data_IF_776336808283
#
_entry.id   IF_776336808283
#
_cell.length_a   1.000
_cell.length_b   1.000
_cell.length_c   1.000
_cell.angle_alpha   90.00
_cell.angle_beta   90.00
_cell.angle_gamma   90.00
#
_symmetry.space_group_name_H-M   'P 1'
#
loop_
_entity.id
_entity.type
_entity.pdbx_description
1 polymer ?
#
# COMPACT_ATOMS: atom_id res chain seq x y z
N UNK A 1 7.94 0.29 19.01
CA UNK A 1 8.52 0.41 17.54
C UNK A 1 7.41 0.67 16.64
N UNK A 2 7.40 1.87 16.14
CA UNK A 2 5.75 1.96 15.19
C UNK A 2 6.17 2.37 13.90
N UNK A 3 5.84 2.39 13.08
CA UNK A 3 6.06 2.96 11.52
C UNK A 3 6.01 4.21 11.25
N UNK A 4 5.35 5.15 12.55
CA UNK A 4 4.50 6.68 12.63
C UNK A 4 6.57 7.44 12.46
N UNK A 5 7.58 6.46 13.28
CA UNK A 5 8.89 7.44 13.23
C UNK A 5 9.39 7.08 11.96
N UNK A 6 9.43 6.38 10.82
CA UNK A 6 10.13 5.76 9.85
C UNK A 6 9.52 6.68 8.57
N UNK A 7 8.33 6.59 8.72
CA UNK A 7 7.65 7.48 7.75
C UNK A 7 8.01 9.15 8.14
N UNK A 8 8.56 9.13 9.47
CA UNK A 8 8.57 10.79 9.13
C UNK A 8 10.29 11.25 8.52
N UNK A 9 10.80 10.38 8.08
CA UNK A 9 12.13 10.42 8.11
C UNK A 9 11.97 11.09 6.70
N UNK A 10 11.20 11.06 5.88
CA UNK A 10 10.93 11.16 4.15
C UNK A 10 10.01 10.80 3.09
N UNK A 11 9.18 11.99 3.26
CA UNK A 11 7.95 11.77 2.56
C UNK A 11 7.72 11.24 1.23
N UNK A 12 8.95 11.36 0.33
CA UNK A 12 9.00 11.29 -0.86
C UNK A 12 9.17 9.76 -0.93
N UNK A 13 9.70 9.17 0.01
CA UNK A 13 9.79 7.38 -0.30
C UNK A 13 8.72 7.01 -0.32
N UNK A 14 7.48 7.30 0.19
CA UNK A 14 6.48 6.60 0.33
C UNK A 14 5.63 7.29 -0.61
N UNK A 15 5.59 8.43 -1.26
CA UNK A 15 5.51 9.37 -2.41
C UNK A 15 5.54 8.32 -3.65
N UNK A 16 6.80 7.80 -3.95
CA UNK A 16 7.41 7.41 -4.79
C UNK A 16 6.97 5.84 -4.63
N UNK A 17 6.59 4.95 -3.73
CA UNK A 17 6.33 4.23 -3.41
C UNK A 17 4.54 3.51 -4.02
N UNK A 18 4.15 4.76 -3.73
CA UNK A 18 2.85 4.81 -3.81
C UNK A 18 2.57 4.90 -5.30
N UNK A 19 3.39 6.04 -5.84
CA UNK A 19 3.66 5.94 -7.63
C UNK A 19 3.75 4.47 -8.06
N UNK A 20 4.52 4.12 -7.77
CA UNK A 20 5.21 2.51 -8.55
C UNK A 20 3.90 2.21 -8.45
N UNK A 21 3.48 1.70 -7.17
CA UNK A 21 2.27 0.25 -6.86
C UNK A 21 1.62 1.04 -7.69
N UNK A 22 0.84 2.08 -8.07
CA UNK A 22 -0.21 2.80 -8.60
C UNK A 22 -0.13 2.30 -10.06
N UNK A 23 1.05 2.12 -10.64
CA UNK A 23 0.76 1.51 -12.37
C UNK A 23 0.30 0.21 -11.74
N UNK A 24 0.22 -0.10 -11.00
CA UNK A 24 -0.32 -2.06 -10.77
C UNK A 24 -1.66 -1.36 -10.56
N UNK A 25 -3.11 -1.43 -11.88
CA UNK A 25 -4.21 -1.52 -11.71
C UNK A 25 -5.22 -2.60 -11.10
N UNK A 26 -4.46 -3.43 -10.49
CA UNK A 26 -4.92 -4.45 -9.08
C UNK A 26 -4.75 -4.45 -7.52
N UNK A 27 -4.19 -2.83 -7.23
CA UNK A 27 -3.43 -2.44 -6.20
C UNK A 27 -3.98 -1.09 -6.12
N UNK A 28 -4.56 -0.48 -4.44
CA UNK A 28 -5.31 0.52 -4.23
C UNK A 28 -4.72 1.11 -2.78
N UNK A 29 -4.59 1.95 -2.52
CA UNK A 29 -3.79 2.72 -1.49
C UNK A 29 -4.72 3.45 -0.98
N UNK A 30 -5.12 3.51 0.10
CA UNK A 30 -5.80 4.42 0.93
C UNK A 30 -5.48 4.66 2.12
N UNK A 31 -4.73 6.36 1.61
CA UNK A 31 -4.04 6.82 3.12
C UNK A 31 -4.84 8.21 2.90
N UNK A 32 -5.57 8.17 4.37
CA UNK A 32 -6.46 9.41 4.33
C UNK A 32 -5.81 10.24 5.90
N UNK A 33 -5.85 11.00 6.28
CA UNK A 33 -5.95 11.88 7.58
C UNK A 33 -6.72 11.41 8.66
N UNK A 34 -6.19 10.91 9.36
CA UNK A 34 -7.18 10.13 10.76
C UNK A 34 -7.61 9.05 10.63
N UNK A 35 -7.11 8.09 9.63
CA UNK A 35 -7.27 6.48 9.27
C UNK A 35 -6.04 5.74 9.12
N UNK A 36 -5.68 4.56 9.23
CA UNK A 36 -4.90 3.68 8.89
C UNK A 36 -4.73 3.70 7.92
N UNK A 37 -3.53 3.30 7.30
CA UNK A 37 -3.13 3.67 5.83
C UNK A 37 -3.30 2.32 5.55
N UNK A 38 -4.33 1.71 4.49
CA UNK A 38 -4.95 0.77 4.12
C UNK A 38 -4.75 0.29 2.57
N UNK A 39 -4.07 -0.49 2.12
CA UNK A 39 -4.05 -0.96 1.06
C UNK A 39 -5.13 -2.13 0.82
N UNK A 40 -5.41 -1.96 -0.67
CA UNK A 40 -6.79 -2.94 -1.20
C UNK A 40 -6.31 -3.36 -2.33
N UNK A 41 -6.58 -4.93 -2.53
CA UNK A 41 -6.38 -5.65 -3.64
C UNK A 41 -7.42 -5.31 -4.49
N UNK A 42 -7.82 -5.63 -5.57
CA UNK A 42 -8.43 -5.14 -6.59
C UNK A 42 -8.65 -6.47 -7.57
N UNK A 43 -9.94 -6.94 -7.94
CA UNK A 43 -10.34 -7.91 -9.13
C UNK A 43 -9.85 -7.19 -10.26
N UNK A 44 -8.63 -7.88 -11.30
CA UNK A 44 -8.81 -7.51 -12.36
C UNK A 44 -9.75 -7.54 -13.51
N UNK A 45 -10.99 -8.66 -13.01
CA UNK A 45 -11.80 -9.14 -14.00
C UNK A 45 -13.20 -7.66 -13.40
N UNK A 46 -12.98 -7.21 -12.60
CA UNK A 46 -14.19 -6.36 -12.10
C UNK A 46 -14.44 -5.29 -11.01
N UNK A 47 -13.10 -4.94 -11.45
CA UNK A 47 -12.48 -3.57 -10.68
C UNK A 47 -12.89 -3.42 -9.21
N UNK A 48 -13.73 -4.83 -8.71
CA UNK A 48 -14.52 -4.73 -7.03
C UNK A 48 -13.19 -5.31 -6.34
N UNK A 49 -13.27 -4.42 -5.09
CA UNK A 49 -12.42 -4.61 -4.23
C UNK A 49 -12.36 -6.27 -3.66
N UNK A 50 -11.19 -6.88 -3.63
CA UNK A 50 -10.91 -8.41 -3.18
C UNK A 50 -10.70 -8.48 -1.75
N UNK A 51 -9.36 -7.74 -1.36
CA UNK A 51 -9.47 -7.77 0.51
C UNK A 51 -8.73 -6.30 0.61
N UNK A 52 -8.64 -6.28 1.78
CA UNK A 52 -8.25 -4.75 2.17
C UNK A 52 -7.44 -4.98 3.37
N UNK A 53 -5.89 -4.52 3.50
CA UNK A 53 -5.08 -4.90 4.45
C UNK A 53 -4.72 -3.81 5.53
N UNK A 54 -4.69 -3.86 6.52
CA UNK A 54 -4.23 -2.07 7.28
C UNK A 54 -2.74 -2.50 7.46
N UNK A 55 -1.88 -1.83 6.24
CA UNK A 55 -0.85 -1.62 6.82
C UNK A 55 0.33 -0.93 7.53
N UNK A 56 -0.40 -0.20 8.35
CA UNK A 56 -0.67 0.70 9.47
C UNK A 56 1.18 0.18 10.66
N UNK A 57 1.64 -0.84 10.31
CA UNK A 57 2.89 -1.00 10.65
C UNK A 57 3.77 -2.13 9.60
N UNK A 58 3.17 -2.00 8.57
CA UNK A 58 3.74 -2.50 7.48
C UNK A 58 5.01 -1.49 6.62
N UNK A 59 6.10 -1.90 6.42
CA UNK A 59 7.19 -1.04 5.95
C UNK A 59 6.82 -1.01 4.16
N UNK A 60 7.38 -0.18 3.46
CA UNK A 60 7.36 -0.35 1.98
C UNK A 60 7.60 -1.51 1.50
N UNK A 61 8.97 -2.11 1.40
CA UNK A 61 9.58 -2.96 1.44
C UNK A 61 8.43 -4.45 1.60
N UNK A 62 7.86 -4.57 2.83
CA UNK A 62 7.03 -5.68 3.23
C UNK A 62 5.54 -5.62 2.07
N UNK A 63 5.15 -3.94 2.15
CA UNK A 63 3.97 -4.27 1.36
C UNK A 63 4.41 -4.40 -0.10
N UNK A 64 5.45 -4.05 -0.39
CA UNK A 64 6.06 -4.57 -2.14
C UNK A 64 5.91 -5.90 -2.36
N UNK A 65 6.40 -6.68 -1.48
CA UNK A 65 7.25 -8.45 -1.27
C UNK A 65 5.40 -8.79 -1.57
N UNK A 66 4.69 -8.60 -0.54
CA UNK A 66 3.57 -9.02 0.02
C UNK A 66 2.37 -9.04 -1.73
N UNK A 67 2.59 -7.69 -2.54
CA UNK A 67 1.39 -7.88 -3.46
C UNK A 67 2.09 -7.89 -4.54
N UNK A 68 3.30 -8.17 -4.94
CA UNK A 68 4.44 -8.43 -5.55
C UNK A 68 3.65 -9.99 -6.13
N UNK A 69 4.21 -10.92 -5.08
CA UNK A 69 3.31 -12.13 -4.94
C UNK A 69 2.83 -12.49 -5.19
N UNK A 70 1.41 -11.71 -4.75
CA UNK A 70 0.19 -11.84 -5.14
C UNK A 70 -0.35 -11.51 -6.55
N UNK A 71 0.19 -10.52 -7.32
CA UNK A 71 0.01 -9.95 -8.80
C UNK A 71 0.56 -11.01 -9.87
N UNK A 72 1.43 -11.94 -9.51
CA UNK A 72 1.94 -13.42 -10.09
C UNK A 72 1.23 -14.57 -10.27
#
# INVERSE_FOLDING_TARGET
>A
MGLQEHMRSNPDDWDAFVDKISESPNIRFIAKSGHPPTAILMNEEGGEAQESYSIETWDTDTIEDFFLERLL
#
